data_IF_470331910384
#
_entry.id   IF_470331910384
#
_cell.length_a   1.000
_cell.length_b   1.000
_cell.length_c   1.000
_cell.angle_alpha   90.00
_cell.angle_beta   90.00
_cell.angle_gamma   90.00
#
_symmetry.space_group_name_H-M   'P 1'
#
loop_
_entity.id
_entity.type
_entity.pdbx_description
1 polymer ?
#
# COMPACT_ATOMS: atom_id res chain seq x y z
N UNK A 1 -2.94 -0.89 34.16
CA UNK A 1 -2.78 -0.60 32.59
C UNK A 1 -2.52 -1.28 31.54
N UNK A 2 -2.81 -1.56 31.02
CA UNK A 2 -2.53 -3.19 29.78
C UNK A 2 -1.68 -1.79 28.85
N UNK A 3 -0.65 -2.17 28.01
CA UNK A 3 0.14 -1.75 26.92
C UNK A 3 -0.82 -1.08 25.85
N UNK A 4 -2.22 -1.64 25.71
CA UNK A 4 -2.67 -1.08 24.76
C UNK A 4 -4.09 -0.08 25.42
N UNK A 5 -4.30 0.17 26.80
CA UNK A 5 -5.00 0.92 27.34
C UNK A 5 -4.09 2.24 27.19
N UNK A 6 -2.52 2.02 27.59
CA UNK A 6 -2.10 3.18 27.32
C UNK A 6 -1.38 4.01 26.21
N UNK A 7 -1.45 2.78 25.22
CA UNK A 7 -1.60 3.48 23.90
C UNK A 7 -2.68 4.05 23.05
N UNK A 8 -3.99 3.74 23.47
CA UNK A 8 -5.37 4.18 23.27
C UNK A 8 -5.30 5.56 24.02
N UNK A 9 -4.64 5.53 24.96
CA UNK A 9 -4.87 7.28 25.77
C UNK A 9 -3.97 8.11 25.35
N UNK A 10 -2.81 7.35 24.79
CA UNK A 10 -2.14 8.27 23.82
C UNK A 10 -2.52 9.33 22.48
N UNK A 11 -3.40 7.95 21.82
CA UNK A 11 -4.24 8.47 20.58
C UNK A 11 -5.25 9.58 20.84
N UNK A 12 -5.61 9.37 22.02
CA UNK A 12 -6.73 10.57 22.27
C UNK A 12 -6.09 11.81 22.70
N UNK A 13 -5.03 11.76 23.54
CA UNK A 13 -4.22 13.05 23.88
C UNK A 13 -3.76 13.46 22.23
N UNK A 14 -3.48 12.70 20.89
CA UNK A 14 -3.01 13.32 19.82
C UNK A 14 -4.50 13.62 19.02
N UNK A 15 -5.66 13.99 19.63
CA UNK A 15 -7.02 14.55 18.94
C UNK A 15 -7.51 13.27 18.08
N UNK A 16 -7.05 11.92 17.91
CA UNK A 16 -7.84 10.56 17.98
C UNK A 16 -9.30 10.22 18.38
N UNK A 17 -9.91 10.11 17.88
CA UNK A 17 -11.55 9.63 18.34
C UNK A 17 -11.56 8.35 18.86
N UNK A 18 -11.81 7.80 20.02
CA UNK A 18 -11.34 6.49 20.60
C UNK A 18 -12.70 6.32 21.26
N UNK A 19 -13.83 5.87 20.51
CA UNK A 19 -15.43 5.34 21.24
C UNK A 19 -14.93 4.46 22.54
N UNK A 20 -15.53 4.01 23.23
CA UNK A 20 -15.77 3.01 24.24
C UNK A 20 -15.69 1.84 23.69
N UNK A 21 -16.64 1.55 22.85
CA UNK A 21 -16.85 0.48 22.65
C UNK A 21 -15.57 -0.22 21.49
N UNK A 22 -14.84 0.61 20.67
CA UNK A 22 -13.63 0.27 20.11
C UNK A 22 -12.62 -0.06 20.97
N UNK A 23 -12.17 1.07 22.40
CA UNK A 23 -11.70 0.76 23.46
C UNK A 23 -11.70 -0.68 23.60
N UNK A 24 -12.90 -1.14 24.22
CA UNK A 24 -12.99 -2.36 24.69
C UNK A 24 -12.90 -3.56 24.09
N UNK A 25 -13.12 -3.54 22.71
CA UNK A 25 -12.79 -4.31 22.15
C UNK A 25 -11.31 -4.59 21.40
N UNK A 26 -10.56 -3.77 21.51
CA UNK A 26 -8.91 -3.53 21.42
C UNK A 26 -8.19 -3.92 22.52
N UNK A 27 -9.13 -3.36 23.76
CA UNK A 27 -8.32 -4.18 25.34
C UNK A 27 -9.02 -5.83 25.22
N UNK A 28 -9.35 -6.08 24.77
CA UNK A 28 -9.62 -7.79 25.00
C UNK A 28 -9.71 -8.55 23.80
N UNK A 29 -8.71 -7.71 22.95
CA UNK A 29 -8.21 -8.44 21.49
C UNK A 29 -6.67 -8.52 21.85
N UNK A 30 -6.11 -9.57 21.72
CA UNK A 30 -4.46 -8.87 21.40
C UNK A 30 -3.76 -9.80 20.34
N UNK A 31 -3.03 -8.69 19.70
CA UNK A 31 -3.00 -8.65 18.30
C UNK A 31 -1.79 -9.23 18.11
N UNK A 32 -0.69 -10.22 19.42
CA UNK A 32 -0.24 -11.07 18.97
C UNK A 32 -0.43 -12.51 18.17
N UNK A 33 -2.32 -12.80 18.48
CA UNK A 33 -2.82 -13.57 18.44
C UNK A 33 -2.81 -13.47 16.27
N UNK A 34 -2.33 -12.48 16.13
CA UNK A 34 -2.60 -12.36 14.71
C UNK A 34 -1.36 -11.82 13.53
N UNK A 35 -0.34 -12.05 14.63
CA UNK A 35 0.85 -11.79 13.48
C UNK A 35 1.97 -13.25 14.28
N UNK A 36 2.80 -13.07 12.74
CA UNK A 36 4.01 -14.51 13.71
C UNK A 36 5.38 -13.57 13.87
N UNK A 37 5.33 -12.41 13.62
CA UNK A 37 6.74 -11.67 13.97
C UNK A 37 6.15 -10.55 15.42
N UNK A 38 7.34 -9.63 15.60
CA UNK A 38 7.31 -8.97 16.83
C UNK A 38 6.60 -7.66 16.78
N UNK A 39 5.36 -7.95 18.09
CA UNK A 39 4.32 -7.06 18.06
C UNK A 39 4.48 -5.78 18.68
N UNK A 40 5.72 -5.48 19.47
CA UNK A 40 6.16 -4.67 20.29
C UNK A 40 6.08 -2.66 19.02
N UNK A 41 6.20 -2.73 17.69
CA UNK A 41 6.22 -1.45 17.15
C UNK A 41 4.93 -1.44 17.60
N UNK A 42 3.23 -2.28 17.16
CA UNK A 42 2.18 -1.88 17.11
C UNK A 42 1.83 -1.03 18.85
N UNK A 43 2.50 -1.44 19.83
CA UNK A 43 2.43 -0.92 20.98
C UNK A 43 3.12 0.90 21.17
N UNK A 44 3.90 1.12 19.87
CA UNK A 44 4.02 2.76 19.33
C UNK A 44 3.72 3.09 18.50
N UNK A 45 2.33 2.55 17.99
CA UNK A 45 1.45 3.15 17.09
C UNK A 45 1.64 3.11 15.79
N UNK A 46 2.61 2.17 15.58
CA UNK A 46 3.16 1.57 14.05
C UNK A 46 2.72 0.47 13.34
N UNK A 47 2.36 0.19 12.18
CA UNK A 47 1.88 -1.27 11.61
C UNK A 47 2.96 -2.26 11.75
N UNK A 48 2.61 -3.11 12.07
CA UNK A 48 3.25 -4.27 12.18
C UNK A 48 3.20 -5.47 11.17
N UNK A 49 4.41 -6.02 11.08
CA UNK A 49 4.38 -7.42 10.06
C UNK A 49 3.37 -8.76 10.44
N UNK A 50 2.98 -9.35 10.05
CA UNK A 50 2.10 -10.36 10.26
C UNK A 50 2.56 -11.51 9.66
N UNK A 51 2.63 -11.95 8.49
CA UNK A 51 3.47 -12.58 7.59
C UNK A 51 4.50 -12.39 6.52
N UNK A 52 5.03 -13.09 6.23
CA UNK A 52 5.71 -13.13 4.66
C UNK A 52 5.12 -14.38 4.16
N UNK A 53 4.95 -14.51 2.53
CA UNK A 53 4.61 -14.99 1.49
C UNK A 53 5.50 -16.12 1.46
N UNK A 54 5.46 -16.86 0.57
CA UNK A 54 6.70 -17.53 0.08
C UNK A 54 7.41 -17.07 -1.03
N UNK A 55 6.93 -15.84 -1.60
CA UNK A 55 7.48 -15.43 -3.04
C UNK A 55 8.51 -13.69 -1.80
N UNK A 56 8.36 -13.82 -0.56
CA UNK A 56 8.89 -13.46 0.24
C UNK A 56 8.38 -11.55 0.35
N UNK A 57 6.62 -11.82 0.07
CA UNK A 57 6.16 -10.13 0.81
C UNK A 57 5.82 -9.78 2.04
N UNK A 58 5.98 -9.22 2.09
CA UNK A 58 5.66 -8.65 3.74
C UNK A 58 4.39 -8.30 3.87
N UNK A 59 3.57 -8.85 4.65
CA UNK A 59 2.19 -8.33 4.84
C UNK A 59 1.83 -7.57 6.74
N UNK A 60 1.00 -6.56 6.06
CA UNK A 60 1.78 -5.95 7.63
C UNK A 60 -0.49 -5.73 7.97
N UNK A 61 -0.01 -5.92 9.43
CA UNK A 61 -1.18 -5.06 10.11
C UNK A 61 -1.22 -3.80 10.26
N UNK A 62 -2.87 -2.97 9.64
CA UNK A 62 -2.06 -1.46 9.85
C UNK A 62 -1.93 -0.85 11.17
N UNK A 63 -1.68 0.45 11.57
CA UNK A 63 -1.21 0.80 12.96
C UNK A 63 -2.55 1.29 13.57
N UNK A 64 -2.44 1.26 14.94
CA UNK A 64 -3.34 1.23 15.64
C UNK A 64 -4.31 2.66 15.52
N UNK A 65 -3.85 3.92 15.13
CA UNK A 65 -4.63 5.24 15.10
C UNK A 65 -5.57 4.71 13.58
N UNK A 66 -4.97 3.93 12.57
CA UNK A 66 -5.49 4.07 11.78
C UNK A 66 -6.76 2.53 11.83
N UNK A 67 -6.41 2.00 12.62
CA UNK A 67 -7.31 0.76 12.90
C UNK A 67 -8.58 1.57 13.59
N UNK A 68 -8.59 2.18 14.77
CA UNK A 68 -9.30 3.22 15.45
C UNK A 68 -10.08 4.33 14.44
N UNK A 69 -9.42 4.83 13.76
CA UNK A 69 -10.48 5.58 12.52
C UNK A 69 -11.32 4.86 11.54
N UNK A 70 -10.79 3.45 11.17
CA UNK A 70 -11.33 3.19 10.22
C UNK A 70 -12.73 2.38 10.93
N UNK A 71 -12.39 1.28 12.13
CA UNK A 71 -13.66 1.22 13.14
C UNK A 71 -14.93 2.31 13.24
N UNK A 72 -13.93 3.35 13.90
CA UNK A 72 -14.82 4.84 13.80
C UNK A 72 -15.46 5.40 13.03
N UNK A 73 -15.11 4.98 12.15
CA UNK A 73 -16.11 5.66 10.38
C UNK A 73 -17.12 4.45 9.81
N UNK A 74 -16.38 2.82 9.94
CA UNK A 74 -17.33 2.10 9.64
C UNK A 74 -19.32 2.21 10.34
N UNK A 75 -18.85 3.02 11.31
CA UNK A 75 -20.49 3.09 12.27
C UNK A 75 -21.18 2.06 12.29
N UNK A 76 -20.20 0.90 13.30
CA UNK A 76 -21.27 -0.30 13.44
C UNK A 76 -21.84 -0.69 14.80
N UNK A 77 -23.03 -1.35 14.42
CA UNK A 77 -23.81 -1.74 15.19
C UNK A 77 -24.29 -2.85 15.20
N UNK A 78 -24.89 -3.90 16.10
CA UNK A 78 -24.81 -5.16 16.34
C UNK A 78 -26.10 -5.53 15.04
N UNK A 79 -25.88 -6.95 14.92
CA UNK A 79 -26.07 -7.76 13.80
C UNK A 79 -26.30 -6.97 12.20
N UNK A 80 -24.97 -6.37 12.11
CA UNK A 80 -24.63 -6.01 10.50
C UNK A 80 -24.16 -7.14 10.00
N UNK A 81 -24.20 -6.69 8.90
CA UNK A 81 -23.08 -7.53 7.87
C UNK A 81 -22.12 -6.48 7.46
N UNK A 82 -20.67 -7.06 7.52
CA UNK A 82 -19.50 -6.20 7.00
C UNK A 82 -18.64 -6.99 6.34
N UNK A 83 -18.58 -6.01 5.00
CA UNK A 83 -17.40 -6.93 3.72
C UNK A 83 -15.64 -6.10 4.27
N UNK A 84 -15.40 -7.20 4.75
CA UNK A 84 -13.66 -6.63 4.55
C UNK A 84 -12.92 -6.88 3.33
N UNK A 85 -12.64 -6.42 2.16
CA UNK A 85 -11.44 -6.49 1.00
C UNK A 85 -10.18 -6.62 1.88
N UNK A 86 -9.18 -7.50 1.82
CA UNK A 86 -8.01 -7.85 2.28
C UNK A 86 -8.36 -7.71 4.24
N UNK A 87 -7.58 -9.35 3.99
CA UNK A 87 -7.37 -10.01 5.50
C UNK A 87 -6.84 -9.67 6.65
N UNK A 88 -5.44 -8.59 6.19
CA UNK A 88 -4.70 -7.75 7.33
C UNK A 88 -4.55 -9.06 8.25
N UNK A 89 -4.06 -10.20 8.46
CA UNK A 89 -3.84 -11.19 9.69
C UNK A 89 -5.52 -11.66 10.10
N UNK A 90 -6.14 -11.23 9.98
CA UNK A 90 -7.62 -11.28 10.74
C UNK A 90 -8.09 -10.33 11.79
N UNK A 91 -6.38 -9.31 12.53
CA UNK A 91 -7.46 -8.33 13.56
C UNK A 91 -8.20 -7.75 13.32
N UNK A 92 -8.51 -6.67 12.21
CA UNK A 92 -9.49 -6.15 12.07
C UNK A 92 -11.19 -6.76 11.77
N UNK A 93 -11.12 -7.86 11.21
CA UNK A 93 -11.91 -8.78 11.81
C UNK A 93 -12.47 -9.28 12.58
N UNK A 94 -12.00 -9.72 13.51
CA UNK A 94 -12.18 -10.05 15.10
C UNK A 94 -12.46 -8.65 15.41
N UNK A 95 -12.20 -7.74 15.52
CA UNK A 95 -12.60 -6.35 16.28
C UNK A 95 -13.73 -6.07 15.63
N UNK A 96 -13.96 -6.14 14.39
CA UNK A 96 -15.47 -6.02 13.64
C UNK A 96 -16.28 -7.20 14.41
N UNK A 97 -16.13 -8.27 14.50
CA UNK A 97 -16.91 -9.29 14.96
C UNK A 97 -17.35 -9.56 16.07
N UNK A 98 -16.59 -8.68 17.48
CA UNK A 98 -17.04 -8.92 18.54
C UNK A 98 -18.08 -7.44 18.52
N UNK A 99 -17.67 -6.54 18.12
CA UNK A 99 -18.67 -5.01 17.66
C UNK A 99 -19.84 -5.31 17.22
N UNK A 100 -20.20 -6.50 15.86
CA UNK A 100 -21.59 -6.77 15.82
C UNK A 100 -21.91 -7.68 16.16
N UNK A 101 -21.32 -8.46 17.11
CA UNK A 101 -21.60 -9.37 17.98
C UNK A 101 -22.33 -10.68 17.16
N UNK A 102 -23.13 -11.45 17.60
CA UNK A 102 -23.22 -13.38 17.24
C UNK A 102 -24.17 -13.39 16.40
N UNK A 103 -25.23 -12.18 15.93
CA UNK A 103 -26.08 -11.68 14.86
C UNK A 103 -25.30 -11.42 14.12
N UNK A 104 -24.84 -10.97 13.80
CA UNK A 104 -24.02 -9.97 12.37
C UNK A 104 -23.24 -11.34 11.77
N UNK A 105 -22.23 -11.00 10.66
CA UNK A 105 -21.23 -11.57 9.93
C UNK A 105 -20.37 -10.63 9.25
N UNK A 106 -18.81 -10.52 9.43
CA UNK A 106 -17.50 -10.07 8.74
C UNK A 106 -17.40 -11.50 7.33
N UNK A 107 -17.43 -10.46 6.48
CA UNK A 107 -17.06 -11.34 5.34
C UNK A 107 -15.92 -10.94 4.67
N UNK A 108 -14.48 -11.68 4.67
CA UNK A 108 -13.63 -11.26 4.58
C UNK A 108 -12.97 -11.89 3.19
N UNK A 109 -12.39 -11.14 2.53
CA UNK A 109 -11.76 -11.38 1.00
C UNK A 109 -10.71 -10.83 0.84
N UNK A 110 -9.64 -11.34 0.11
CA UNK A 110 -8.41 -11.13 -0.06
C UNK A 110 -8.15 -12.32 -1.55
N UNK A 111 -6.88 -11.12 -2.13
CA UNK A 111 -6.23 -11.68 -3.33
C UNK A 111 -5.33 -12.99 -3.00
N UNK A 112 -4.64 -12.61 -1.88
CA UNK A 112 -3.68 -13.55 -1.65
C UNK A 112 -4.21 -14.61 -0.39
N UNK A 113 -4.02 -16.24 -1.03
CA UNK A 113 -4.41 -17.50 -0.31
C UNK A 113 -3.69 -17.38 0.51
N UNK A 114 -2.71 -16.76 0.76
CA UNK A 114 -1.69 -17.48 2.07
C UNK A 114 -2.09 -16.47 3.18
N UNK A 115 -2.65 -15.16 2.71
CA UNK A 115 -3.30 -14.63 4.11
C UNK A 115 -4.65 -14.72 4.54
N UNK A 116 -5.48 -15.22 3.94
CA UNK A 116 -6.83 -16.06 4.07
C UNK A 116 -6.26 -17.37 5.14
N UNK A 117 -5.55 -17.87 4.32
CA UNK A 117 -5.25 -19.25 5.33
C UNK A 117 -4.53 -18.74 6.68
N UNK A 118 -3.46 -18.04 6.60
CA UNK A 118 -3.11 -17.19 7.95
C UNK A 118 -4.04 -16.96 9.26
N UNK A 119 -4.88 -16.46 8.31
CA UNK A 119 -6.56 -15.35 9.30
C UNK A 119 -7.01 -16.65 9.68
N UNK A 120 -7.46 -18.00 8.80
CA UNK A 120 -8.12 -18.93 9.04
C UNK A 120 -7.96 -19.57 10.36
N UNK A 121 -6.35 -19.59 10.53
CA UNK A 121 -6.46 -20.33 11.51
C UNK A 121 -6.07 -19.71 12.67
N UNK A 122 -5.92 -18.40 12.78
CA UNK A 122 -5.79 -17.40 14.14
C UNK A 122 -7.77 -17.72 14.22
N UNK A 123 -8.48 -17.53 13.45
CA UNK A 123 -9.91 -17.07 13.66
C UNK A 123 -10.60 -18.36 13.67
N UNK A 124 -9.87 -19.25 14.11
CA UNK A 124 -10.73 -20.89 14.21
C UNK A 124 -12.30 -21.11 14.65
N UNK A 125 -12.11 -20.02 16.15
CA UNK A 125 -13.11 -19.89 16.87
C UNK A 125 -13.67 -18.74 16.67
N UNK A 126 -14.04 -18.19 15.42
CA UNK A 126 -15.22 -17.14 14.95
C UNK A 126 -16.08 -17.10 14.43
N UNK A 127 -17.68 -17.81 14.75
CA UNK A 127 -18.68 -18.45 14.20
C UNK A 127 -19.20 -17.33 12.94
N UNK A 128 -18.83 -16.31 13.33
CA UNK A 128 -19.10 -15.13 12.36
C UNK A 128 -18.46 -14.22 11.40
N UNK A 129 -17.30 -14.95 11.38
CA UNK A 129 -16.05 -14.59 10.10
C UNK A 129 -16.57 -15.77 9.07
N UNK A 130 -16.50 -15.33 8.10
CA UNK A 130 -15.90 -16.44 6.75
C UNK A 130 -15.54 -15.43 5.86
N UNK A 131 -14.55 -16.15 5.62
CA UNK A 131 -12.89 -16.17 5.17
C UNK A 131 -13.08 -16.72 3.54
N UNK A 132 -12.77 -15.80 2.01
CA UNK A 132 -12.86 -16.28 1.10
C UNK A 132 -11.91 -15.60 0.00
N UNK A 133 -10.99 -16.45 -0.61
CA UNK A 133 -10.27 -15.47 -1.92
C UNK A 133 -10.78 -15.20 -2.89
N UNK A 134 -10.19 -13.83 -3.28
CA UNK A 134 -11.34 -12.69 -4.12
C UNK A 134 -10.12 -13.29 -5.26
N UNK A 135 -10.50 -13.75 -6.59
CA UNK A 135 -9.54 -14.06 -7.81
C UNK A 135 -9.17 -12.46 -8.17
N UNK A 136 -9.28 -11.66 -8.48
CA UNK A 136 -9.08 -9.98 -8.34
C UNK A 136 -9.95 -8.70 -7.71
N UNK A 137 -9.65 -7.47 -7.16
CA UNK A 137 -10.52 -6.82 -7.14
C UNK A 137 -11.24 -5.95 -8.20
N UNK A 138 -11.45 -6.46 -9.23
CA UNK A 138 -12.43 -5.80 -10.51
C UNK A 138 -13.06 -6.69 -11.01
N UNK A 139 -13.01 -7.93 -10.74
CA UNK A 139 -14.18 -8.88 -10.62
C UNK A 139 -14.66 -9.50 -10.19
N UNK A 140 -16.00 -9.16 -9.65
CA UNK A 140 -17.48 -10.09 -8.83
C UNK A 140 -17.10 -11.74 -8.76
N UNK A 141 -16.99 -11.64 -7.59
CA UNK A 141 -17.13 -12.76 -7.05
C UNK A 141 -18.49 -13.70 -7.24
N UNK A 142 -18.21 -14.69 -7.56
CA UNK A 142 -19.99 -15.19 -8.04
C UNK A 142 -19.97 -15.74 -6.84
N UNK A 143 -20.11 -16.17 -5.65
CA UNK A 143 -20.03 -16.78 -4.78
C UNK A 143 -20.28 -16.03 -3.84
N UNK A 144 -20.71 -14.22 -4.37
CA UNK A 144 -20.91 -13.28 -3.40
C UNK A 144 -21.88 -12.19 -3.93
N UNK A 145 -22.69 -13.05 -3.98
CA UNK A 145 -24.47 -12.29 -4.61
C UNK A 145 -25.06 -11.33 -2.83
N UNK A 146 -25.51 -10.06 -3.58
CA UNK A 146 -26.53 -9.51 -2.16
C UNK A 146 -26.00 -8.15 -2.69
N UNK A 147 -26.71 -7.07 -1.71
CA UNK A 147 -26.25 -5.85 -1.53
C UNK A 147 -25.92 -5.95 -0.87
N UNK A 148 -24.51 -4.62 -0.09
CA UNK A 148 -23.70 -4.68 0.87
C UNK A 148 -24.09 -3.04 1.29
N UNK A 149 -23.94 -3.15 2.70
CA UNK A 149 -24.21 -1.76 3.90
C UNK A 149 -23.02 -1.20 4.64
N UNK A 150 -21.91 -1.78 4.62
CA UNK A 150 -20.64 -2.07 5.17
C UNK A 150 -19.63 -2.43 4.74
N UNK A 151 -19.30 -1.50 3.94
CA UNK A 151 -17.56 -2.09 3.20
C UNK A 151 -16.29 -1.39 2.98
N UNK A 152 -15.26 -2.06 3.60
CA UNK A 152 -14.19 -1.69 4.59
C UNK A 152 -12.96 -2.15 2.89
N UNK A 153 -12.51 -1.54 2.23
CA UNK A 153 -11.34 -2.15 1.73
C UNK A 153 -9.82 -1.59 2.40
N UNK A 154 -8.97 -2.59 2.79
CA UNK A 154 -7.33 -2.10 3.37
C UNK A 154 -7.10 -2.52 2.66
N UNK A 155 -6.84 -2.54 1.33
CA UNK A 155 -5.37 -2.08 0.78
C UNK A 155 -5.70 -1.48 -0.46
N UNK A 156 -4.29 -0.72 -0.90
CA UNK A 156 -4.71 0.62 -1.79
C UNK A 156 -5.33 -0.05 -3.16
N UNK A 157 -5.99 0.95 -3.83
CA UNK A 157 -6.72 0.86 -5.24
C UNK A 157 -6.85 1.92 -5.95
N UNK A 158 -6.52 2.58 -6.96
CA UNK A 158 -7.11 3.86 -8.06
C UNK A 158 -8.35 4.20 -7.68
N UNK A 159 -9.05 3.09 -8.28
CA UNK A 159 -10.63 3.57 -8.26
C UNK A 159 -11.52 2.25 -7.86
N UNK A 160 -12.94 2.80 -7.24
CA UNK A 160 -13.84 1.87 -6.59
C UNK A 160 -14.05 1.18 -7.77
N UNK A 161 -14.20 -0.54 -7.57
CA UNK A 161 -14.68 -1.56 -8.44
C UNK A 161 -16.37 -0.86 -8.62
N UNK A 162 -17.11 -0.99 -10.00
CA UNK A 162 -17.85 -0.82 -10.85
C UNK A 162 -18.89 -2.05 -9.60
N UNK A 163 -18.31 -3.12 -9.37
CA UNK A 163 -19.57 -4.57 -8.85
C UNK A 163 -19.51 -4.04 -7.46
N UNK A 164 -18.45 -3.13 -6.73
CA UNK A 164 -18.76 -2.66 -5.20
C UNK A 164 -19.76 -1.67 -5.63
N UNK A 165 -19.83 -0.95 -6.23
CA UNK A 165 -20.32 0.60 -6.43
C UNK A 165 -21.93 0.49 -6.16
N UNK A 166 -22.20 -0.62 -7.43
CA UNK A 166 -23.33 -0.78 -7.85
C UNK A 166 -24.19 -1.87 -6.68
N UNK A 167 -23.57 -2.56 -5.68
CA UNK A 167 -23.98 -3.16 -4.49
C UNK A 167 -24.36 -2.46 -3.54
N UNK A 168 -23.82 -1.29 -3.10
CA UNK A 168 -24.04 -0.20 -2.38
C UNK A 168 -25.41 -0.67 -1.79
N UNK A 169 -26.64 -0.74 -0.86
CA UNK A 169 -27.67 -0.17 -0.23
C UNK A 169 -27.83 1.28 -0.22
N UNK A 170 -28.93 1.43 -0.17
CA UNK A 170 -29.62 2.85 0.02
C UNK A 170 -28.76 3.36 1.61
N UNK A 171 -28.27 4.61 2.10
CA UNK A 171 -27.61 4.18 3.23
C UNK A 171 -26.34 3.54 3.34
N UNK A 172 -26.04 2.62 2.78
CA UNK A 172 -24.73 1.80 2.99
C UNK A 172 -23.25 2.70 2.27
N UNK A 173 -22.35 2.28 2.57
CA UNK A 173 -21.14 2.65 2.60
C UNK A 173 -20.16 1.90 2.15
N UNK A 174 -18.80 2.80 0.97
CA UNK A 174 -17.77 2.05 0.77
C UNK A 174 -16.56 2.97 2.40
N UNK A 175 -15.95 2.46 2.62
CA UNK A 175 -14.33 3.05 3.00
C UNK A 175 -13.05 2.30 2.38
N UNK A 176 -12.32 3.03 1.59
CA UNK A 176 -11.45 2.61 0.76
C UNK A 176 -10.30 3.88 0.72
N UNK A 177 -8.75 3.32 1.12
CA UNK A 177 -7.69 3.83 0.28
C UNK A 177 -7.94 4.11 -1.20
N UNK A 178 -7.98 5.58 -1.71
CA UNK A 178 -8.22 6.09 -3.37
C UNK A 178 -7.06 6.98 -3.94
N UNK A 179 -6.76 6.47 -4.66
CA UNK A 179 -5.98 7.82 -5.30
C UNK A 179 -4.80 6.88 -6.28
N UNK A 180 -3.86 8.02 -6.67
CA UNK A 180 -2.61 6.72 -7.67
C UNK A 180 -1.82 6.53 -6.01
N UNK A 181 -0.65 5.87 -6.85
CA UNK A 181 0.42 5.12 -5.76
C UNK A 181 1.17 6.47 -4.84
N UNK A 182 1.32 7.70 -5.75
CA UNK A 182 1.61 9.09 -5.19
C UNK A 182 0.71 9.93 -4.06
N UNK A 183 -0.24 9.20 -4.01
CA UNK A 183 -1.20 10.20 -3.57
C UNK A 183 -2.74 9.77 -3.28
N UNK A 184 -2.46 9.19 -1.82
CA UNK A 184 -3.86 7.78 -1.77
C UNK A 184 -4.79 8.95 -0.54
N UNK A 185 -6.04 8.59 -0.42
CA UNK A 185 -6.60 9.38 0.35
C UNK A 185 -7.90 8.01 0.84
N UNK A 186 -7.95 8.30 2.04
CA UNK A 186 -9.13 7.71 2.54
C UNK A 186 -9.99 8.42 2.35
N UNK A 187 -11.39 7.26 1.85
CA UNK A 187 -12.55 8.01 1.20
C UNK A 187 -13.67 6.97 1.96
N UNK A 188 -14.88 7.71 2.23
CA UNK A 188 -15.92 7.26 2.82
C UNK A 188 -16.65 7.75 1.34
N UNK A 189 -17.36 6.49 0.44
CA UNK A 189 -18.24 6.50 -0.37
C UNK A 189 -19.85 6.45 -0.22
N UNK A 190 -20.43 6.88 0.38
CA UNK A 190 -21.63 6.28 0.73
C UNK A 190 -22.93 6.67 -0.11
N UNK A 191 -23.86 5.99 -0.48
CA UNK A 191 -25.02 5.77 -1.63
C UNK A 191 -26.17 6.41 -0.66
N UNK A 192 -26.67 7.76 -1.56
CA UNK A 192 -27.66 8.42 -1.41
C UNK A 192 -28.44 8.90 -2.18
N UNK A 193 -29.83 8.79 -2.86
CA UNK A 193 -30.54 8.88 -3.68
C UNK A 193 -30.40 8.04 -5.20
N UNK A 194 -29.65 7.12 -4.77
CA UNK A 194 -28.59 6.35 -5.87
C UNK A 194 -27.62 7.21 -6.46
N UNK A 195 -27.14 7.80 -6.01
CA UNK A 195 -25.85 8.38 -6.06
C UNK A 195 -24.76 8.12 -5.30
N UNK A 196 -23.35 8.02 -5.23
CA UNK A 196 -22.45 7.92 -4.37
C UNK A 196 -21.49 9.34 -3.53
N UNK A 197 -22.11 9.67 -2.84
CA UNK A 197 -21.21 10.24 -2.38
C UNK A 197 -19.90 10.59 -1.47
N UNK A 198 -18.96 10.99 -1.89
CA UNK A 198 -17.69 11.31 -1.29
C UNK A 198 -17.57 11.86 0.02
N UNK A 199 -16.62 11.76 1.15
CA UNK A 199 -16.48 12.29 1.92
C UNK A 199 -15.11 11.50 2.53
N UNK A 200 -14.07 12.88 2.09
CA UNK A 200 -12.75 12.63 2.24
C UNK A 200 -12.20 12.69 4.35
N UNK A 201 -11.70 11.70 4.24
CA UNK A 201 -11.18 11.26 5.84
C UNK A 201 -9.71 11.54 5.70
N UNK A 202 -9.30 11.93 4.89
CA UNK A 202 -7.42 12.58 4.80
C UNK A 202 -6.81 11.50 3.85
N UNK A 203 -5.57 11.76 4.28
CA UNK A 203 -4.14 11.51 3.50
C UNK A 203 -3.79 9.96 4.09
N UNK A 204 -3.46 9.09 3.37
CA UNK A 204 -2.99 7.62 3.93
C UNK A 204 -1.94 7.19 3.15
N UNK A 205 -1.37 5.93 3.88
CA UNK A 205 -0.31 4.93 2.87
C UNK A 205 -0.60 3.69 3.13
N UNK A 206 -1.76 2.92 2.21
CA UNK A 206 -1.76 1.63 2.39
C UNK A 206 -0.97 0.77 1.24
N UNK A 207 -0.07 0.40 1.85
CA UNK A 207 0.42 -0.88 0.38
C UNK A 207 -1.00 -1.69 -0.63
N UNK A 208 -0.84 -1.77 -1.54
CA UNK A 208 -1.42 -2.36 -3.05
C UNK A 208 -2.23 -3.10 -2.65
N UNK A 209 -3.93 -3.43 -2.79
CA UNK A 209 -4.27 -4.67 -2.30
C UNK A 209 -4.23 -5.79 -3.42
N UNK A 210 -3.76 -5.36 -4.76
CA UNK A 210 -3.69 -6.66 -5.73
C UNK A 210 -1.57 -6.92 -5.19
N UNK A 211 -1.60 -8.21 -4.90
CA UNK A 211 -0.18 -8.53 -4.41
C UNK A 211 0.76 -8.41 -5.93
N UNK A 212 0.07 -8.57 -7.53
CA UNK A 212 0.37 -8.61 -8.39
C UNK A 212 0.86 -7.46 -8.92
N UNK A 213 0.80 -5.93 -8.42
CA UNK A 213 1.08 -4.66 -8.52
C UNK A 213 2.58 -5.11 -7.73
N UNK A 214 2.48 -5.61 -6.58
CA UNK A 214 3.39 -5.82 -5.74
C UNK A 214 4.72 -6.55 -6.69
N UNK A 215 4.49 -7.24 -7.74
CA UNK A 215 5.56 -8.07 -8.43
C UNK A 215 6.56 -6.87 -8.74
N UNK A 216 7.25 -6.98 -8.16
CA UNK A 216 8.94 -5.73 -8.58
C UNK A 216 8.47 -4.66 -9.65
N UNK A 217 7.86 -3.94 -9.56
CA UNK A 217 8.33 -2.79 -10.99
C UNK A 217 9.73 -2.96 -11.19
N UNK A 218 10.14 -3.96 -12.29
CA UNK A 218 11.72 -3.69 -13.15
C UNK A 218 11.18 -2.73 -13.59
N UNK A 219 11.71 -1.10 -13.63
CA UNK A 219 11.72 -0.70 -14.78
C UNK A 219 12.31 -0.69 -15.97
N UNK A 220 11.80 -1.03 -16.63
CA UNK A 220 11.89 -1.04 -18.30
C UNK A 220 13.15 -0.01 -18.64
N UNK A 221 14.22 0.14 -19.61
CA UNK A 221 14.78 0.67 -20.25
C UNK A 221 13.90 1.88 -21.06
N UNK A 222 12.64 1.91 -21.41
CA UNK A 222 12.16 2.29 -21.96
C UNK A 222 10.92 3.29 -20.93
N UNK A 223 11.42 2.91 -19.67
CA UNK A 223 10.39 3.90 -18.78
C UNK A 223 11.73 4.46 -17.99
N UNK A 224 12.67 3.98 -18.15
CA UNK A 224 14.26 4.65 -17.41
C UNK A 224 14.29 5.87 -18.26
N UNK A 225 14.24 5.57 -19.81
CA UNK A 225 14.37 6.68 -20.78
C UNK A 225 13.03 7.96 -20.59
N UNK A 226 11.76 7.40 -20.53
CA UNK A 226 10.57 8.38 -20.09
C UNK A 226 11.25 8.88 -19.13
N UNK A 227 11.61 8.41 -17.86
CA UNK A 227 11.78 9.11 -16.41
C UNK A 227 13.00 10.29 -16.76
N UNK A 228 14.49 9.67 -17.58
CA UNK A 228 14.92 10.96 -17.66
C UNK A 228 14.49 12.22 -19.17
N UNK A 229 13.39 11.68 -19.85
CA UNK A 229 12.92 12.95 -20.51
C UNK A 229 12.00 13.41 -19.92
N UNK A 230 11.39 13.07 -18.82
CA UNK A 230 10.72 14.16 -17.73
C UNK A 230 11.88 14.86 -17.21
N UNK A 231 12.91 14.28 -16.31
CA UNK A 231 13.82 14.97 -15.84
C UNK A 231 14.61 16.08 -16.40
N UNK A 232 14.45 16.19 -17.71
CA UNK A 232 15.05 17.08 -18.90
C UNK A 232 14.08 18.04 -19.04
N UNK A 233 12.78 18.04 -19.34
CA UNK A 233 11.75 18.42 -19.45
C UNK A 233 11.45 18.97 -17.96
N UNK A 234 11.17 19.42 -17.24
CA UNK A 234 11.40 19.54 -15.97
C UNK A 234 12.65 20.46 -15.29
N UNK A 235 14.01 20.58 -15.82
CA UNK A 235 15.04 20.81 -16.05
C UNK A 235 15.27 22.23 -16.97
N UNK A 236 14.37 22.07 -18.07
CA UNK A 236 14.22 22.93 -19.13
C UNK A 236 13.48 23.94 -18.79
N UNK A 237 12.14 23.55 -18.28
CA UNK A 237 11.13 24.29 -17.71
C UNK A 237 11.41 24.96 -16.45
N UNK A 238 12.76 25.05 -15.61
CA UNK A 238 13.49 25.54 -14.39
C UNK A 238 14.52 26.50 -14.88
N UNK A 239 15.56 26.25 -16.33
CA UNK A 239 16.51 26.65 -16.79
C UNK A 239 17.66 25.86 -16.04
N UNK A 240 17.76 25.31 -15.55
CA UNK A 240 18.76 24.37 -14.58
C UNK A 240 19.82 23.52 -15.44
N UNK A 241 19.39 23.23 -16.79
CA UNK A 241 20.12 22.76 -17.73
C UNK A 241 20.85 23.14 -18.37
N UNK A 242 22.65 22.81 -19.06
CA UNK A 242 23.12 23.40 -20.45
C UNK A 242 22.38 22.68 -21.47
N UNK A 243 22.86 23.04 -22.50
CA UNK A 243 23.03 22.52 -24.08
C UNK A 243 23.73 21.07 -23.96
N UNK A 244 24.97 20.81 -23.22
CA UNK A 244 26.13 20.06 -23.35
C UNK A 244 25.16 18.65 -22.25
N UNK A 245 24.71 19.08 -21.14
CA UNK A 245 24.42 18.00 -20.60
C UNK A 245 22.91 17.29 -21.23
N UNK A 246 21.87 18.47 -21.56
CA UNK A 246 21.09 17.86 -22.39
C UNK A 246 21.14 17.19 -23.61
N UNK A 247 22.26 17.16 -24.28
CA UNK A 247 22.97 16.29 -25.53
C UNK A 247 23.36 15.38 -25.02
N UNK A 248 23.97 14.98 -23.92
CA UNK A 248 24.66 13.55 -23.37
C UNK A 248 23.27 13.03 -22.76
N UNK A 249 22.40 13.06 -21.85
CA UNK A 249 21.34 12.94 -21.92
C UNK A 249 20.12 12.30 -22.80
N UNK A 250 20.09 12.91 -24.04
CA UNK A 250 19.55 12.44 -24.70
C UNK A 250 20.15 11.20 -25.19
N UNK A 251 21.41 11.19 -25.92
CA UNK A 251 22.12 9.98 -26.17
C UNK A 251 21.59 8.95 -25.10
N UNK A 252 21.95 9.00 -23.77
CA UNK A 252 21.61 7.80 -22.92
C UNK A 252 19.91 7.17 -23.29
N UNK A 253 19.65 8.69 -23.22
CA UNK A 253 18.09 8.30 -23.52
C UNK A 253 18.07 7.39 -24.96
N UNK A 254 18.70 7.21 -25.78
CA UNK A 254 18.74 6.88 -27.63
C UNK A 254 19.04 5.59 -27.38
N UNK A 255 19.94 5.62 -26.39
CA UNK A 255 20.80 4.41 -25.83
C UNK A 255 19.67 3.35 -24.91
N UNK A 256 18.97 3.68 -24.26
CA UNK A 256 17.77 2.93 -23.62
C UNK A 256 16.99 2.47 -24.29
N UNK A 257 16.61 2.91 -25.15
CA UNK A 257 15.78 2.80 -26.41
C UNK A 257 15.83 1.41 -26.85
N UNK A 258 17.54 1.22 -27.35
CA UNK A 258 18.27 0.26 -27.92
C UNK A 258 18.54 -1.21 -27.14
N UNK A 259 18.33 -1.02 -25.88
CA UNK A 259 18.49 -2.39 -25.16
C UNK A 259 17.27 -3.12 -25.25
N UNK A 260 17.32 -4.46 -25.05
CA UNK A 260 16.41 -5.32 -24.88
C UNK A 260 15.75 -5.47 -23.95
N UNK A 261 14.04 -5.83 -23.76
CA UNK A 261 13.44 -5.91 -22.76
C UNK A 261 14.09 -7.14 -21.75
N UNK A 262 14.49 -8.11 -22.48
CA UNK A 262 14.59 -9.20 -21.38
C UNK A 262 16.07 -9.13 -20.52
N UNK A 263 16.58 -7.84 -19.83
CA UNK A 263 17.38 -7.25 -18.76
C UNK A 263 17.26 -8.32 -17.81
N UNK A 264 18.47 -8.66 -16.51
CA UNK A 264 18.60 -9.25 -15.55
C UNK A 264 18.06 -8.07 -14.40
N UNK A 265 17.23 -8.31 -13.72
CA UNK A 265 16.38 -7.06 -12.22
C UNK A 265 17.18 -6.28 -12.13
N UNK A 266 16.93 -4.75 -11.29
CA UNK A 266 17.88 -4.38 -10.63
C UNK A 266 17.82 -4.75 -9.20
N UNK A 267 18.97 -4.82 -8.87
CA UNK A 267 19.18 -5.52 -7.53
C UNK A 267 19.80 -7.31 -7.11
N UNK A 268 18.94 -7.90 -8.08
CA UNK A 268 19.51 -9.61 -8.22
C UNK A 268 20.45 -10.12 -9.45
N UNK A 269 21.12 -10.90 -8.36
CA UNK A 269 22.76 -10.95 -8.59
C UNK A 269 24.10 -10.06 -8.62
N UNK A 270 25.33 -10.61 -9.07
CA UNK A 270 26.29 -10.26 -8.50
C UNK A 270 26.85 -8.84 -8.81
N UNK A 271 25.60 -8.59 -9.75
CA UNK A 271 26.01 -7.15 -10.36
C UNK A 271 25.63 -5.78 -9.88
N UNK A 272 27.13 -5.02 -10.10
CA UNK A 272 26.88 -3.83 -9.36
C UNK A 272 26.20 -2.37 -10.42
N UNK A 273 25.32 -1.41 -9.67
CA UNK A 273 24.84 -0.79 -10.55
C UNK A 273 25.66 -0.06 -11.54
N UNK A 274 27.62 0.39 -11.78
CA UNK A 274 27.99 0.32 -12.64
C UNK A 274 27.96 -0.58 -13.84
N UNK A 275 27.78 -1.96 -13.64
CA UNK A 275 27.79 -2.63 -14.41
C UNK A 275 26.48 -3.43 -15.17
N UNK A 276 24.99 -2.59 -14.67
CA UNK A 276 24.38 -2.84 -15.05
C UNK A 276 23.92 -1.99 -16.31
N UNK A 277 23.50 -3.05 -17.40
CA UNK A 277 22.96 -2.04 -19.07
C UNK A 277 22.47 -1.07 -18.72
N UNK A 278 21.38 -1.10 -17.90
CA UNK A 278 20.84 0.30 -17.94
C UNK A 278 21.17 1.98 -16.97
N UNK A 279 21.97 1.31 -16.38
CA UNK A 279 22.76 2.20 -15.52
C UNK A 279 24.44 2.46 -16.08
N UNK A 280 25.01 1.77 -17.07
CA UNK A 280 26.28 1.73 -17.19
C UNK A 280 26.50 3.00 -18.42
N UNK A 281 25.81 3.55 -19.06
CA UNK A 281 25.78 4.68 -19.75
C UNK A 281 25.62 6.01 -18.84
N UNK A 282 24.95 5.72 -18.05
CA UNK A 282 24.62 7.02 -17.24
C UNK A 282 26.19 7.50 -16.63
N UNK A 283 26.47 6.17 -15.86
CA UNK A 283 27.28 6.27 -14.89
C UNK A 283 28.63 6.62 -15.37
N UNK A 284 29.13 5.69 -17.06
CA UNK A 284 30.68 5.74 -17.62
C UNK A 284 30.03 7.92 -18.10
N UNK A 285 28.99 8.18 -17.99
CA UNK A 285 29.22 9.95 -18.53
C UNK A 285 28.69 10.93 -17.63
N UNK A 286 28.76 10.15 -16.37
CA UNK A 286 28.44 11.58 -15.01
C UNK A 286 29.24 12.62 -14.87
N UNK A 287 30.64 12.17 -15.81
CA UNK A 287 31.83 13.39 -15.78
C UNK A 287 31.26 14.62 -16.96
N UNK A 288 29.94 14.13 -17.56
CA UNK A 288 30.10 15.13 -18.52
C UNK A 288 28.71 16.36 -18.17
N UNK A 289 28.22 15.60 -16.82
CA UNK A 289 26.77 16.37 -16.16
C UNK A 289 27.03 16.15 -14.35
N UNK A 290 28.07 16.10 -14.06
CA UNK A 290 28.54 16.56 -13.24
C UNK A 290 27.69 17.92 -12.19
N UNK A 291 27.81 18.58 -12.51
CA UNK A 291 26.28 19.72 -12.01
C UNK A 291 24.70 19.23 -11.63
N UNK A 292 24.77 18.50 -12.71
CA UNK A 292 23.18 17.85 -12.77
C UNK A 292 22.91 16.39 -12.16
N UNK A 293 24.14 15.84 -11.61
CA UNK A 293 24.22 14.32 -11.44
C UNK A 293 23.72 14.58 -9.93
N UNK A 294 23.82 15.99 -8.85
CA UNK A 294 23.19 15.67 -7.61
C UNK A 294 21.37 15.68 -7.36
N UNK A 295 20.94 16.77 -8.81
CA UNK A 295 19.55 16.72 -9.50
C UNK A 295 19.34 15.22 -9.65
N UNK A 296 19.49 14.99 -10.62
CA UNK A 296 19.38 13.59 -11.05
C UNK A 296 19.01 12.84 -10.09
N UNK A 297 19.91 12.43 -9.58
CA UNK A 297 20.16 11.54 -8.01
C UNK A 297 18.71 12.23 -6.98
N UNK A 298 18.47 13.34 -6.85
CA UNK A 298 17.68 13.32 -5.99
C UNK A 298 15.90 13.42 -6.72
N UNK A 299 15.85 13.58 -7.99
CA UNK A 299 14.55 12.80 -8.77
C UNK A 299 14.39 11.81 -9.24
N UNK A 300 15.69 11.06 -9.18
CA UNK A 300 15.36 9.15 -9.67
C UNK A 300 15.07 8.27 -8.04
N UNK A 301 15.84 9.22 -6.80
CA UNK A 301 15.65 8.22 -5.98
C UNK A 301 14.57 7.68 -5.30
N UNK A 302 13.35 7.88 -5.41
CA UNK A 302 12.09 7.82 -4.74
C UNK A 302 11.88 6.64 -6.05
N UNK A 303 12.37 6.51 -6.95
CA UNK A 303 11.53 5.41 -8.02
C UNK A 303 13.02 4.78 -8.00
N UNK A 304 13.88 5.19 -7.79
CA UNK A 304 14.64 3.78 -7.98
C UNK A 304 14.70 3.25 -6.34
N UNK A 305 14.68 3.48 -5.11
CA UNK A 305 14.65 2.71 -3.94
C UNK A 305 13.34 2.23 -3.78
N UNK A 306 11.84 2.60 -4.69
CA UNK A 306 11.28 1.88 -4.18
C UNK A 306 10.93 0.30 -5.18
N UNK A 307 12.39 0.45 -6.24
CA UNK A 307 11.65 -0.79 -6.60
C UNK A 307 13.60 -1.71 -6.21
N UNK A 308 13.88 -1.47 -5.33
CA UNK A 308 14.69 -2.37 -4.39
C UNK A 308 16.28 -1.95 -4.81
N UNK A 309 16.37 -0.43 -5.46
CA UNK A 309 17.48 -0.37 -5.74
C UNK A 309 18.51 0.58 -4.91
N UNK A 310 18.53 0.60 -3.94
CA UNK A 310 18.91 1.42 -2.53
C UNK A 310 20.45 1.80 -3.25
N UNK A 311 21.22 1.19 -3.08
CA UNK A 311 22.83 1.95 -3.30
C UNK A 311 23.38 2.50 -4.52
N UNK A 312 22.31 3.07 -5.08
CA UNK A 312 22.47 4.01 -6.56
C UNK A 312 23.16 5.34 -6.53
N UNK A 313 22.97 5.75 -4.85
CA UNK A 313 23.45 7.03 -4.68
C UNK A 313 25.33 7.13 -4.65
N UNK A 314 25.79 7.55 -5.56
CA UNK A 314 27.35 7.45 -5.67
C UNK A 314 27.91 8.68 -4.81
N UNK A 315 28.76 8.53 -3.61
CA UNK A 315 29.26 9.63 -2.75
C UNK A 315 30.58 9.26 -3.61
N UNK A 316 30.92 8.60 -4.07
CA UNK A 316 32.64 8.71 -4.37
C UNK A 316 32.64 9.45 -5.48
N UNK A 317 33.02 10.77 -5.64
CA UNK A 317 33.78 11.32 -6.55
C UNK A 317 35.11 11.00 -6.22
N UNK A 318 35.54 10.45 -5.33
CA UNK A 318 36.96 10.56 -4.59
C UNK A 318 37.86 9.95 -6.11
N UNK A 319 37.62 9.78 -7.30
CA UNK A 319 38.41 9.44 -8.45
C UNK A 319 39.02 10.57 -9.43
N UNK A 320 38.80 11.39 -8.23
CA UNK A 320 39.00 12.89 -9.38
C UNK A 320 40.55 13.58 -8.28
N UNK A 321 41.74 12.57 -9.00
CA UNK A 321 43.23 13.39 -8.32
C UNK A 321 43.68 12.80 -10.06
#
# INVERSE_FOLDING_TARGET
MTRISDLLKRLEQSDIEVPRKIRDTMENTDVEMFSDFDTEPFYSDRPIQFMETIDGKIKTISAPHMIVTLLHHLELNSGQEVILIGSKGGYLAALIAQIIGEKGNVRVLDQCDESILHAKERLTHWPTIEMRTLESIDVSPVAFPGEFNRVLITGHIENLPEWISARISEGGFVIAPLGPDSHQQLVKMEKQDNELLPTDLGPVCFGPLDDRKEQNQMISPIELADLLQLVIETCQDLDIIEQQELNCLQDIIAELHFLPDDLPPLGEGELTPSEHPMFKSLIENADSFVRFWPILQVILHPVLSEIGFENWIFDDFEGLE
#
